data_IF_268902493202
#
_entry.id   IF_268902493202
#
_cell.length_a   1.000
_cell.length_b   1.000
_cell.length_c   1.000
_cell.angle_alpha   90.00
_cell.angle_beta   90.00
_cell.angle_gamma   90.00
#
_symmetry.space_group_name_H-M   'P 1'
#
loop_
_entity.id
_entity.type
_entity.pdbx_description
1 polymer ?
#
# COMPACT_ATOMS: atom_id res chain seq x y z
N UNK A 1 23.27 18.40 -2.80
CA UNK A 1 23.27 17.09 -1.81
C UNK A 1 22.28 16.02 -2.46
N UNK A 2 22.67 14.80 -2.73
CA UNK A 2 21.58 13.66 -3.40
C UNK A 2 20.75 12.88 -2.75
N UNK A 3 19.47 12.44 -2.82
CA UNK A 3 18.66 11.99 -2.48
C UNK A 3 18.87 10.85 -2.66
N UNK A 4 18.46 9.79 -2.35
CA UNK A 4 18.94 8.20 -2.40
C UNK A 4 17.39 7.88 -2.26
N UNK A 5 16.66 7.05 -3.82
CA UNK A 5 15.55 6.59 -3.53
C UNK A 5 15.65 5.09 -4.07
N UNK A 6 15.31 3.91 -2.85
CA UNK A 6 14.45 2.53 -3.55
C UNK A 6 13.05 2.52 -3.65
N UNK A 7 12.74 1.56 -4.61
CA UNK A 7 11.58 1.48 -5.07
C UNK A 7 11.24 -0.33 -4.85
N UNK A 8 10.35 -0.43 -4.22
CA UNK A 8 10.27 -1.67 -3.36
C UNK A 8 8.63 -1.93 -4.10
N UNK A 9 9.11 -3.28 -4.33
CA UNK A 9 7.53 -3.79 -5.18
C UNK A 9 6.75 -4.65 -4.08
N UNK A 10 5.51 -4.24 -3.42
CA UNK A 10 4.84 -5.04 -3.14
C UNK A 10 3.69 -6.13 -3.12
N UNK A 11 4.01 -6.30 -4.35
CA UNK A 11 3.50 -7.73 -4.88
C UNK A 11 2.15 -6.69 -5.74
N UNK A 12 1.16 -7.61 -6.52
CA UNK A 12 0.30 -6.81 -7.55
C UNK A 12 -0.99 -7.42 -7.44
N UNK A 13 -1.89 -6.19 -8.17
CA UNK A 13 -3.34 -7.38 -8.29
C UNK A 13 -3.74 -7.29 -9.48
N UNK A 14 -4.46 -8.28 -9.87
CA UNK A 14 -4.72 -8.79 -11.57
C UNK A 14 -5.93 -7.87 -11.44
N UNK A 15 -5.94 -6.37 -12.79
CA UNK A 15 -6.81 -5.92 -13.25
C UNK A 15 -7.40 -6.00 -15.03
N UNK A 16 -8.24 -5.97 -14.93
CA UNK A 16 -8.24 -5.30 -17.21
C UNK A 16 -7.82 -4.29 -17.27
N UNK A 17 -7.16 -4.11 -18.31
CA UNK A 17 -6.19 -2.75 -18.35
C UNK A 17 -6.98 -2.01 -18.93
N UNK A 18 -8.50 -1.74 -19.66
CA UNK A 18 -9.77 -1.08 -19.93
C UNK A 18 -9.94 -0.50 -18.52
N UNK A 19 -10.01 -1.04 -17.78
CA UNK A 19 -10.30 -0.26 -16.23
C UNK A 19 -9.11 0.59 -15.53
N UNK A 20 -7.98 -0.07 -15.92
CA UNK A 20 -7.16 0.98 -15.65
C UNK A 20 -6.71 2.54 -16.47
N UNK A 21 -6.54 1.86 -17.57
CA UNK A 21 -6.25 2.67 -18.78
C UNK A 21 -7.56 3.08 -19.85
N UNK A 22 -7.99 4.40 -20.19
CA UNK A 22 -8.54 4.65 -21.33
C UNK A 22 -8.13 4.16 -22.58
N UNK A 23 -9.45 3.58 -23.25
CA UNK A 23 -8.41 3.15 -24.30
C UNK A 23 -7.83 1.81 -24.05
N UNK A 24 -7.91 1.31 -22.91
CA UNK A 24 -7.01 0.03 -22.86
C UNK A 24 -8.00 -1.22 -23.35
N UNK A 25 -7.35 -2.38 -23.92
CA UNK A 25 -8.05 -3.34 -24.08
C UNK A 25 -8.59 -4.33 -22.85
N UNK A 26 -9.81 -4.99 -23.20
CA UNK A 26 -10.12 -6.36 -22.46
C UNK A 26 -9.02 -6.90 -22.22
N UNK A 27 -7.89 -6.82 -21.48
CA UNK A 27 -6.99 -7.94 -21.85
C UNK A 27 -6.64 -7.71 -20.06
N UNK A 28 -6.50 -9.41 -19.10
CA UNK A 28 -5.81 -8.69 -18.01
C UNK A 28 -4.59 -8.15 -17.64
N UNK A 29 -3.78 -7.26 -16.63
CA UNK A 29 -2.86 -6.96 -16.22
C UNK A 29 -2.53 -6.75 -14.76
N UNK A 30 -1.02 -6.80 -14.93
CA UNK A 30 -0.42 -7.11 -13.83
C UNK A 30 -0.62 -5.24 -13.00
N UNK A 31 -1.16 -4.75 -11.89
CA UNK A 31 -0.90 -3.41 -11.35
C UNK A 31 -0.35 -3.94 -10.10
N UNK A 32 1.02 -3.31 -10.02
CA UNK A 32 2.03 -3.62 -9.02
C UNK A 32 1.87 -2.55 -8.33
N UNK A 33 1.98 -2.50 -6.69
CA UNK A 33 1.83 -1.51 -5.68
C UNK A 33 2.99 -1.19 -5.26
N UNK A 34 3.87 -0.13 -5.78
CA UNK A 34 5.43 -0.05 -5.52
C UNK A 34 5.20 1.19 -4.21
N UNK A 35 6.51 1.37 -3.44
CA UNK A 35 6.34 2.13 -2.67
C UNK A 35 8.05 2.56 -2.28
N UNK A 36 7.81 3.88 -2.44
CA UNK A 36 9.26 4.74 -2.60
C UNK A 36 9.83 4.98 -0.85
N UNK A 37 11.28 4.13 -0.67
CA UNK A 37 11.73 4.90 0.62
C UNK A 37 12.89 5.40 0.34
N UNK A 38 12.90 6.52 0.55
CA UNK A 38 13.76 7.86 0.16
C UNK A 38 14.94 7.95 1.77
N UNK A 39 15.39 7.92 1.25
CA UNK A 39 17.08 8.49 2.12
C UNK A 39 17.23 10.36 1.88
N UNK A 40 17.02 11.01 2.90
CA UNK A 40 17.27 12.24 2.67
C UNK A 40 18.78 12.03 3.98
N UNK A 41 19.87 13.25 3.35
CA UNK A 41 20.98 12.95 4.33
C UNK A 41 20.55 14.13 5.14
N UNK A 42 19.73 15.00 5.52
CA UNK A 42 19.13 15.79 6.84
C UNK A 42 18.30 15.42 7.84
N UNK A 43 17.13 14.50 6.66
CA UNK A 43 15.82 14.40 7.48
C UNK A 43 15.53 12.96 7.56
N UNK A 44 17.32 11.96 7.41
CA UNK A 44 16.69 10.33 7.30
C UNK A 44 15.82 9.66 6.04
N UNK A 45 15.69 8.70 6.58
CA UNK A 45 14.21 7.66 6.05
C UNK A 45 13.17 8.11 5.71
N UNK A 46 12.62 8.92 4.93
CA UNK A 46 11.07 8.81 4.57
C UNK A 46 10.30 7.87 3.85
N UNK A 47 9.50 7.24 3.86
CA UNK A 47 8.76 6.18 3.21
C UNK A 47 7.14 6.54 2.60
N UNK A 48 7.17 6.67 1.17
CA UNK A 48 6.58 7.06 0.64
C UNK A 48 5.68 5.75 -0.23
N UNK A 49 4.33 5.83 -0.23
CA UNK A 49 3.13 4.54 0.14
C UNK A 49 3.66 4.13 1.45
N UNK A 50 2.99 2.36 1.31
CA UNK A 50 2.41 1.42 2.10
C UNK A 50 2.65 0.39 1.16
N UNK A 51 2.03 0.79 0.15
CA UNK A 51 1.83 -0.94 -1.20
C UNK A 51 0.67 -1.89 -0.22
N UNK A 52 0.69 -2.37 -0.58
CA UNK A 52 -0.18 -4.40 -0.45
C UNK A 52 0.42 -4.44 1.29
N UNK A 53 -0.58 -4.88 1.98
CA UNK A 53 -0.27 -5.62 3.17
C UNK A 53 -1.13 -7.29 3.44
N UNK A 54 -0.02 -8.04 3.87
CA UNK A 54 -0.91 -9.43 4.28
C UNK A 54 -2.24 -9.57 4.85
N UNK A 55 -2.48 -8.55 5.92
CA UNK A 55 -3.36 -8.42 6.39
C UNK A 55 -5.08 -8.07 5.29
N UNK A 56 -4.26 -7.66 4.34
CA UNK A 56 -5.98 -7.22 3.00
C UNK A 56 -5.96 -8.50 2.90
N UNK A 57 -5.53 -10.16 2.69
CA UNK A 57 -5.80 -10.88 2.35
C UNK A 57 -7.06 -11.53 3.49
N UNK A 58 -6.54 -11.51 4.62
CA UNK A 58 -7.52 -12.11 5.43
C UNK A 58 -8.57 -10.70 5.90
N UNK A 59 -8.74 -9.41 5.67
CA UNK A 59 -9.42 -8.16 5.26
C UNK A 59 -10.89 -8.62 4.48
N UNK A 60 -10.32 -8.80 3.39
CA UNK A 60 -11.08 -9.33 2.51
C UNK A 60 -11.85 -10.91 1.94
N UNK A 61 -11.88 -11.63 3.02
CA UNK A 61 -12.17 -13.17 3.04
C UNK A 61 -13.57 -13.50 3.20
N UNK A 62 -14.39 -12.24 3.78
CA UNK A 62 -15.65 -12.08 4.56
C UNK A 62 -16.73 -11.62 3.38
N UNK A 63 -17.65 -11.95 3.06
CA UNK A 63 -18.73 -11.02 2.14
C UNK A 63 -18.96 -9.59 3.14
N UNK A 64 -18.98 -8.33 2.35
CA UNK A 64 -19.24 -8.58 0.56
C UNK A 64 -17.74 -7.93 0.44
N UNK A 65 -16.32 -8.10 0.77
CA UNK A 65 -15.46 -7.60 0.52
C UNK A 65 -14.56 -9.17 -0.42
N UNK A 66 -15.48 -10.03 -0.58
CA UNK A 66 -14.92 -11.35 -0.89
C UNK A 66 -15.21 -11.25 -3.11
N UNK A 67 -16.08 -10.21 -3.02
CA UNK A 67 -16.54 -10.15 -4.21
C UNK A 67 -15.43 -9.15 -5.11
N UNK A 68 -15.11 -8.26 -4.13
CA UNK A 68 -13.95 -7.56 -4.35
C UNK A 68 -12.43 -8.56 -4.94
N UNK A 69 -12.31 -9.34 -4.21
CA UNK A 69 -11.18 -10.28 -4.22
C UNK A 69 -11.23 -10.94 -5.41
N UNK A 70 -12.27 -11.70 -5.95
CA UNK A 70 -12.76 -12.15 -7.19
C UNK A 70 -12.47 -11.22 -8.62
N UNK A 71 -12.72 -9.90 -8.27
CA UNK A 71 -12.68 -9.30 -9.14
C UNK A 71 -11.27 -9.09 -9.92
N UNK A 72 -10.79 -8.54 -8.44
CA UNK A 72 -9.04 -7.94 -8.42
C UNK A 72 -8.37 -9.05 -7.91
N UNK A 73 -7.75 -10.32 -8.62
CA UNK A 73 -7.21 -11.45 -7.60
C UNK A 73 -5.88 -10.65 -7.41
N UNK A 74 -5.50 -10.76 -5.88
CA UNK A 74 -4.20 -9.68 -5.51
C UNK A 74 -3.58 -11.41 -4.90
N UNK A 75 -2.04 -11.04 -5.60
CA UNK A 75 -1.03 -11.92 -5.72
C UNK A 75 -0.02 -11.18 -4.71
N UNK A 76 0.26 -11.53 -3.89
CA UNK A 76 1.32 -11.01 -2.49
C UNK A 76 1.81 -12.30 -1.39
N UNK A 77 3.40 -11.97 -1.58
CA UNK A 77 4.12 -12.77 -0.82
C UNK A 77 4.05 -11.93 0.46
N UNK A 78 4.12 -12.77 1.99
CA UNK A 78 4.53 -11.47 3.02
C UNK A 78 5.31 -11.45 3.04
N UNK A 79 6.87 -11.76 2.54
CA UNK A 79 8.20 -11.11 2.06
C UNK A 79 8.17 -10.19 1.58
N UNK A 80 7.32 -9.88 0.41
CA UNK A 80 7.14 -8.64 -0.39
C UNK A 80 6.35 -7.87 0.22
N UNK A 81 5.74 -8.14 1.72
CA UNK A 81 5.20 -6.35 2.30
C UNK A 81 6.44 -5.59 2.83
N UNK A 82 5.51 -4.25 2.62
CA UNK A 82 6.74 -3.31 2.87
C UNK A 82 7.51 -3.09 4.33
N UNK A 83 6.93 -4.00 5.09
CA UNK A 83 7.47 -4.12 6.63
C UNK A 83 8.38 -5.05 6.40
N UNK A 84 8.58 -6.04 5.61
CA UNK A 84 9.93 -7.21 5.91
C UNK A 84 10.57 -6.57 4.70
N UNK A 85 9.80 -5.94 3.86
CA UNK A 85 11.71 -5.40 2.95
C UNK A 85 12.01 -4.02 3.63
N UNK A 86 12.05 -3.14 4.45
CA UNK A 86 12.58 -2.40 4.99
C UNK A 86 13.62 -2.77 5.85
N UNK A 87 13.02 -3.98 6.91
CA UNK A 87 13.99 -5.00 7.82
C UNK A 87 15.54 -4.89 7.46
N UNK A 88 15.91 -5.24 5.60
CA UNK A 88 17.02 -5.13 5.08
C UNK A 88 18.04 -3.86 4.48
N UNK A 89 17.24 -2.70 5.42
CA UNK A 89 18.10 -1.27 5.58
C UNK A 89 17.89 -1.41 7.25
N UNK A 90 18.25 -1.88 8.03
CA UNK A 90 18.13 -1.82 9.46
C UNK A 90 16.60 -1.12 9.41
N UNK A 91 15.70 -1.04 9.34
CA UNK A 91 14.50 -0.25 9.96
C UNK A 91 13.26 -1.19 10.46
N UNK A 92 12.63 -0.77 11.12
CA UNK A 92 11.21 -1.45 11.46
C UNK A 92 10.41 -0.68 11.73
N UNK A 93 9.68 -1.44 11.67
CA UNK A 93 8.05 -1.09 11.97
C UNK A 93 7.55 -1.01 13.35
N UNK A 94 6.47 0.45 13.77
CA UNK A 94 6.08 0.01 14.51
C UNK A 94 5.07 1.05 14.73
N UNK A 95 4.10 0.95 15.60
CA UNK A 95 2.86 1.26 15.80
C UNK A 95 2.55 2.00 16.92
N UNK A 96 3.02 3.45 16.70
CA UNK A 96 2.55 4.38 17.90
C UNK A 96 1.12 5.90 17.34
N UNK A 97 0.48 5.77 18.34
CA UNK A 97 -0.51 6.75 17.71
C UNK A 97 -0.04 8.05 18.10
N UNK A 98 0.16 8.98 17.37
CA UNK A 98 0.42 10.00 17.34
C UNK A 98 -0.60 11.12 18.63
N UNK A 99 0.21 11.39 19.56
CA UNK A 99 -0.90 12.06 20.58
C UNK A 99 -1.19 13.14 19.88
N UNK A 100 -2.61 13.26 19.75
CA UNK A 100 -3.68 14.36 18.94
C UNK A 100 -4.01 14.57 17.64
N UNK A 101 -3.50 13.71 17.05
CA UNK A 101 -4.13 14.35 15.50
C UNK A 101 -4.83 13.08 15.05
N UNK A 102 -5.90 13.19 14.32
CA UNK A 102 -7.00 12.35 13.69
C UNK A 102 -6.73 11.68 12.19
N UNK A 103 -5.45 11.55 12.00
CA UNK A 103 -4.76 11.20 10.41
C UNK A 103 -3.70 9.79 10.49
N UNK A 104 -4.45 8.64 10.70
CA UNK A 104 -3.86 7.50 10.96
C UNK A 104 -2.65 7.36 9.24
N UNK A 105 -1.66 7.15 10.29
CA UNK A 105 -0.09 6.85 9.15
C UNK A 105 0.56 5.96 10.48
N UNK A 106 1.05 4.71 9.57
CA UNK A 106 2.15 4.18 10.70
C UNK A 106 3.22 4.28 10.26
N UNK A 107 4.53 4.63 9.96
CA UNK A 107 5.86 3.77 10.83
C UNK A 107 6.81 5.41 10.92
N UNK A 108 6.92 5.45 11.95
CA UNK A 108 7.48 7.01 12.31
C UNK A 108 9.12 6.61 13.01
N UNK A 109 10.45 5.96 12.98
CA UNK A 109 11.47 6.49 13.15
C UNK A 109 11.74 7.87 13.85
N UNK A 110 11.85 8.58 14.16
CA UNK A 110 12.05 10.20 14.03
C UNK A 110 12.64 10.51 12.89
N UNK A 111 11.78 11.00 12.07
CA UNK A 111 12.32 11.45 10.69
C UNK A 111 11.50 11.10 9.27
N UNK A 112 11.03 9.66 9.84
CA UNK A 112 10.39 9.06 8.79
C UNK A 112 9.06 9.64 8.28
N UNK A 113 8.98 10.60 7.45
CA UNK A 113 7.19 10.99 6.63
C UNK A 113 6.96 10.23 5.90
N UNK A 114 5.61 9.91 5.92
CA UNK A 114 4.44 8.77 5.07
C UNK A 114 3.75 9.59 4.41
N UNK A 115 3.26 9.18 3.30
CA UNK A 115 2.39 9.70 2.15
C UNK A 115 1.91 8.58 1.77
N UNK A 116 0.45 8.09 1.97
CA UNK A 116 -0.21 6.83 1.68
C UNK A 116 -1.36 6.91 0.55
N UNK A 117 -1.51 6.05 -0.34
CA UNK A 117 -2.69 5.95 -1.18
C UNK A 117 -3.76 5.73 -0.94
N UNK A 118 -4.34 6.28 0.53
CA UNK A 118 -5.42 5.68 1.11
C UNK A 118 -6.71 5.99 0.08
N UNK A 119 -6.28 7.11 -0.79
CA UNK A 119 -7.67 7.57 -1.65
C UNK A 119 -8.68 6.02 -2.47
N UNK A 120 -7.65 5.64 -2.77
CA UNK A 120 -8.16 4.30 -3.91
C UNK A 120 -9.15 3.19 -2.89
N UNK A 121 -8.49 3.17 -1.79
CA UNK A 121 -9.69 2.36 -0.96
C UNK A 121 -10.52 2.82 -0.24
N UNK A 122 -10.33 3.91 0.19
CA UNK A 122 -11.71 4.62 1.27
C UNK A 122 -12.57 4.62 0.17
N UNK A 123 -12.67 5.32 -1.42
CA UNK A 123 -13.37 5.83 -2.35
C UNK A 123 -14.07 4.75 -2.91
N UNK A 124 -13.43 2.87 -2.68
CA UNK A 124 -14.40 2.09 -2.66
C UNK A 124 -15.01 1.70 -1.62
N UNK A 125 -14.42 1.74 -0.61
CA UNK A 125 -15.58 1.12 0.59
C UNK A 125 -16.68 1.87 0.54
N UNK A 126 -16.49 3.29 0.04
CA UNK A 126 -17.71 4.46 0.11
C UNK A 126 -18.33 4.18 -0.41
N UNK A 127 -18.35 3.49 -1.76
CA UNK A 127 -19.46 3.07 -2.51
C UNK A 127 -20.08 1.85 -2.55
N UNK A 128 -19.69 0.74 -1.58
CA UNK A 128 -21.25 -0.10 -0.99
C UNK A 128 -21.89 0.46 0.10
N UNK A 129 -22.70 0.37 -0.45
CA UNK A 129 -23.67 0.64 1.12
C UNK A 129 -23.87 -0.45 1.67
N UNK A 130 -22.97 0.16 3.47
CA UNK A 130 -23.13 -0.69 4.33
C UNK A 130 -24.27 -1.34 4.96
N UNK A 131 -24.88 -2.55 5.32
CA UNK A 131 -26.30 -2.69 5.66
C UNK A 131 -25.70 -2.50 7.20
N UNK A 132 -26.82 -1.40 7.85
CA UNK A 132 -26.88 -1.18 9.21
C UNK A 132 -26.60 -1.84 10.04
#
# INVERSE_FOLDING_TARGET
MSLRVHILDTGYCLASEHHVMRGGRRRTMACHALVALLYHPRQGWLLWDTGYAPQMLTATRRWPFRLYRWFTPLALDPAEAVVAQIARFGLRAHTSPPSGSRTFMPIMSPGCAIFQQRAWWQAKLAMWPWPR
#
